data_IF_772102093015
#
_entry.id   IF_772102093015
#
_cell.length_a   1.000
_cell.length_b   1.000
_cell.length_c   1.000
_cell.angle_alpha   90.00
_cell.angle_beta   90.00
_cell.angle_gamma   90.00
#
_symmetry.space_group_name_H-M   'P 1'
#
loop_
_entity.id
_entity.type
_entity.pdbx_description
1 polymer ?
#
# COMPACT_ATOMS: atom_id res chain seq x y z
N UNK A 1 12.05 -30.84 17.96
CA UNK A 1 11.70 -29.59 17.45
C UNK A 1 9.66 -30.34 17.06
N UNK A 2 8.95 -29.62 17.56
CA UNK A 2 7.84 -30.07 17.44
C UNK A 2 6.81 -28.95 15.96
N UNK A 3 7.06 -30.12 15.06
CA UNK A 3 6.33 -28.70 14.15
C UNK A 3 5.16 -28.37 14.28
N UNK A 4 4.95 -27.04 14.23
CA UNK A 4 3.32 -26.49 14.47
C UNK A 4 2.38 -27.03 13.43
N UNK A 5 1.46 -27.48 13.63
CA UNK A 5 0.30 -27.69 13.14
C UNK A 5 -0.35 -26.60 12.16
N UNK A 6 -0.88 -27.00 10.88
CA UNK A 6 -1.08 -25.99 9.78
C UNK A 6 -2.34 -25.63 10.76
N UNK A 7 -2.69 -25.93 11.47
CA UNK A 7 -3.98 -25.22 12.75
C UNK A 7 -3.96 -24.60 13.22
N UNK A 8 -2.73 -25.08 14.00
CA UNK A 8 -2.67 -23.41 15.36
C UNK A 8 -1.82 -22.54 14.53
N UNK A 9 -1.02 -22.49 12.93
CA UNK A 9 -0.47 -21.32 12.23
C UNK A 9 -1.76 -20.59 12.25
N UNK A 10 -2.80 -21.24 11.90
CA UNK A 10 -4.09 -20.27 11.64
C UNK A 10 -4.81 -19.85 12.45
N UNK A 11 -4.95 -20.73 13.59
CA UNK A 11 -4.98 -19.94 14.83
C UNK A 11 -4.39 -18.49 15.03
N UNK A 12 -2.97 -18.99 15.06
CA UNK A 12 -2.12 -17.43 15.16
C UNK A 12 -2.27 -16.36 14.49
N UNK A 13 -2.44 -16.38 13.39
CA UNK A 13 -2.39 -15.16 12.00
C UNK A 13 -4.41 -14.88 12.01
N UNK A 14 -5.16 -15.67 13.00
CA UNK A 14 -6.72 -15.15 13.60
C UNK A 14 -6.58 -14.59 14.84
N UNK A 15 -5.79 -14.85 15.45
CA UNK A 15 -5.79 -14.00 16.91
C UNK A 15 -5.34 -12.44 16.57
N UNK A 16 -3.89 -12.63 15.39
CA UNK A 16 -3.52 -11.21 15.20
C UNK A 16 -3.56 -10.37 15.01
N UNK A 17 -4.80 -10.82 13.72
CA UNK A 17 -5.78 -10.27 12.90
C UNK A 17 -7.23 -9.78 14.12
N UNK A 18 -7.38 -10.40 14.99
CA UNK A 18 -8.56 -10.43 15.94
C UNK A 18 -8.03 -9.51 17.03
N UNK A 19 -6.77 -8.90 17.39
CA UNK A 19 -6.15 -7.68 18.30
C UNK A 19 -6.41 -6.76 18.03
N UNK A 20 -6.09 -6.17 16.34
CA UNK A 20 -6.15 -5.43 15.73
C UNK A 20 -7.01 -4.38 15.46
N UNK A 21 -8.07 -4.93 15.90
CA UNK A 21 -9.65 -4.58 15.26
C UNK A 21 -10.65 -4.23 16.60
N UNK A 22 -10.08 -4.60 18.05
CA UNK A 22 -10.73 -3.77 18.94
C UNK A 22 -10.24 -2.44 19.81
N UNK A 23 -8.51 -2.25 19.15
CA UNK A 23 -7.72 -0.62 18.85
C UNK A 23 -8.27 0.00 17.98
N UNK A 24 -8.33 -0.41 16.57
CA UNK A 24 -8.51 0.08 15.57
C UNK A 24 -10.00 1.08 15.92
N UNK A 25 -11.57 0.65 16.55
CA UNK A 25 -12.16 1.30 16.79
C UNK A 25 -11.82 2.46 17.58
N UNK A 26 -10.86 2.22 18.37
CA UNK A 26 -10.84 3.71 19.76
C UNK A 26 -10.07 4.15 19.17
N UNK A 27 -9.25 4.15 18.36
CA UNK A 27 -8.14 5.20 17.66
C UNK A 27 -9.10 5.79 16.53
N UNK A 28 -9.97 5.07 15.93
CA UNK A 28 -10.97 6.27 14.70
C UNK A 28 -11.52 7.03 15.64
N UNK A 29 -11.97 6.85 16.47
CA UNK A 29 -12.88 7.83 17.23
C UNK A 29 -11.75 9.19 18.06
N UNK A 30 -10.14 9.15 17.83
CA UNK A 30 -9.58 10.42 18.12
C UNK A 30 -9.06 10.80 16.86
N UNK A 31 -9.38 10.58 15.03
CA UNK A 31 -9.16 11.11 14.08
C UNK A 31 -10.40 11.90 13.34
N UNK A 32 -11.04 12.69 14.14
CA UNK A 32 -12.64 13.12 13.59
C UNK A 32 -11.65 14.56 13.98
N UNK A 33 -11.17 15.03 12.63
CA UNK A 33 -11.12 16.16 12.42
C UNK A 33 -12.30 17.13 11.62
N UNK A 34 -12.95 18.09 11.87
CA UNK A 34 -14.34 18.39 11.06
C UNK A 34 -14.20 18.01 10.31
N UNK A 35 -15.45 17.60 9.46
CA UNK A 35 -15.43 17.39 8.30
C UNK A 35 -15.68 18.47 7.16
N UNK A 36 -14.69 17.81 6.02
CA UNK A 36 -13.80 19.22 5.40
C UNK A 36 -14.66 19.11 3.80
N UNK A 37 -15.43 20.16 3.41
CA UNK A 37 -16.15 20.58 2.01
C UNK A 37 -14.84 19.52 0.90
N UNK A 38 -15.25 18.48 0.39
CA UNK A 38 -14.48 18.37 -0.90
C UNK A 38 -14.08 19.18 -1.63
N UNK A 39 -14.87 20.25 -1.82
CA UNK A 39 -14.41 21.30 -2.63
C UNK A 39 -13.15 22.11 -1.79
N UNK A 40 -12.88 21.66 -0.62
CA UNK A 40 -11.64 22.32 0.23
C UNK A 40 -10.32 21.57 -0.51
N UNK A 41 -10.63 19.94 -1.45
CA UNK A 41 -9.37 19.43 -1.30
C UNK A 41 -9.08 19.89 -2.75
N UNK A 42 -9.67 20.51 -3.60
CA UNK A 42 -9.72 20.85 -5.18
C UNK A 42 -10.11 19.57 -5.85
N UNK A 43 -9.66 19.87 -7.26
CA UNK A 43 -10.50 18.93 -8.00
C UNK A 43 -9.19 18.30 -9.26
N UNK A 44 -8.95 17.23 -9.43
CA UNK A 44 -8.12 16.56 -10.56
C UNK A 44 -9.00 15.91 -11.61
N UNK A 45 -8.58 16.03 -12.90
CA UNK A 45 -9.36 15.68 -14.18
C UNK A 45 -9.29 14.27 -14.43
N UNK A 46 -8.28 13.26 -14.16
CA UNK A 46 -8.25 12.03 -14.05
C UNK A 46 -6.67 11.68 -13.19
N UNK A 47 -7.00 10.18 -12.90
CA UNK A 47 -5.81 9.76 -12.21
C UNK A 47 -5.31 8.35 -12.90
N UNK A 48 -4.22 7.93 -13.29
CA UNK A 48 -3.67 6.98 -14.43
C UNK A 48 -2.79 6.10 -13.29
N UNK A 49 -3.26 5.48 -12.93
CA UNK A 49 -2.50 4.03 -12.20
C UNK A 49 -1.35 2.72 -13.06
N UNK A 50 -0.65 2.94 -12.86
CA UNK A 50 0.24 1.75 -13.52
C UNK A 50 1.02 0.76 -12.44
N UNK A 51 0.34 -0.29 -11.89
CA UNK A 51 1.12 -1.52 -11.17
C UNK A 51 2.25 -1.63 -12.09
N UNK A 52 3.38 -1.34 -11.25
CA UNK A 52 5.19 -2.01 -11.52
C UNK A 52 4.97 -2.85 -11.13
N UNK A 53 4.90 -3.24 -9.63
CA UNK A 53 4.78 -4.83 -9.11
C UNK A 53 3.66 -5.03 -8.07
N UNK A 54 3.10 -6.23 -7.91
CA UNK A 54 1.94 -6.29 -7.42
C UNK A 54 2.53 -7.72 -6.07
N UNK A 55 3.27 -8.21 -6.61
CA UNK A 55 3.10 -9.20 -5.69
C UNK A 55 4.12 -9.05 -4.34
N UNK A 56 3.86 -9.40 -3.33
CA UNK A 56 4.43 -8.52 -2.17
C UNK A 56 5.72 -10.15 -1.83
N UNK A 57 5.53 -11.45 -2.34
CA UNK A 57 6.67 -12.44 -2.19
C UNK A 57 6.41 -13.64 -3.08
N UNK A 58 7.08 -14.62 -3.16
CA UNK A 58 6.76 -15.53 -3.77
C UNK A 58 5.98 -16.92 -3.23
N UNK A 59 6.67 -17.05 -1.99
CA UNK A 59 6.72 -18.53 -1.30
C UNK A 59 6.13 -18.01 0.14
N UNK A 60 5.16 -18.50 0.56
CA UNK A 60 4.28 -17.85 2.05
C UNK A 60 4.93 -18.75 2.35
N UNK A 61 5.42 -19.77 2.55
CA UNK A 61 6.28 -20.80 3.34
C UNK A 61 7.67 -20.44 3.66
N UNK A 62 8.35 -19.69 2.88
CA UNK A 62 9.56 -19.11 3.29
C UNK A 62 9.32 -17.60 4.10
N UNK A 63 8.23 -17.08 3.54
CA UNK A 63 7.74 -15.55 4.71
C UNK A 63 7.24 -16.45 6.49
N UNK A 64 6.77 -16.99 6.26
CA UNK A 64 6.58 -17.63 7.51
C UNK A 64 7.51 -18.23 8.14
N UNK A 65 8.31 -18.94 7.46
CA UNK A 65 9.72 -19.92 8.12
C UNK A 65 10.59 -18.87 8.23
N UNK A 66 10.75 -17.24 7.83
CA UNK A 66 11.46 -16.44 8.54
C UNK A 66 11.26 -15.61 9.71
N UNK A 67 9.74 -15.50 9.46
CA UNK A 67 8.75 -14.77 10.81
C UNK A 67 9.13 -15.21 11.64
N UNK A 68 8.74 -16.69 11.52
CA UNK A 68 9.44 -17.87 13.17
C UNK A 68 10.50 -17.69 13.26
N UNK A 69 11.78 -17.85 13.21
CA UNK A 69 12.79 -17.15 13.34
C UNK A 69 12.93 -15.95 14.35
N UNK A 70 12.08 -14.68 13.78
CA UNK A 70 12.14 -13.58 14.54
C UNK A 70 11.13 -13.70 15.96
N UNK A 71 10.77 -15.01 15.79
CA UNK A 71 9.72 -15.37 17.26
C UNK A 71 8.17 -15.53 16.56
N UNK A 72 8.23 -15.83 16.00
CA UNK A 72 6.17 -15.82 15.33
C UNK A 72 5.64 -14.40 15.38
N UNK A 73 4.61 -14.64 14.75
CA UNK A 73 3.60 -13.39 14.16
C UNK A 73 3.69 -12.22 15.47
N UNK A 74 3.36 -12.59 16.92
CA UNK A 74 3.01 -11.70 18.04
C UNK A 74 4.79 -11.00 17.85
N UNK A 75 5.83 -11.10 18.31
CA UNK A 75 7.27 -11.38 18.55
C UNK A 75 7.98 -10.70 17.30
N UNK A 76 7.73 -11.26 16.62
CA UNK A 76 8.89 -11.20 15.29
C UNK A 76 8.44 -9.54 14.72
N UNK A 77 9.90 -8.74 14.88
CA UNK A 77 10.31 -7.36 14.60
C UNK A 77 10.72 -7.40 12.98
N UNK A 78 10.18 -6.75 12.01
CA UNK A 78 10.81 -6.71 10.88
C UNK A 78 12.81 -5.76 10.87
N UNK A 79 12.87 -5.21 11.37
CA UNK A 79 14.08 -4.58 11.34
C UNK A 79 15.24 -5.33 12.05
N UNK A 80 14.70 -5.88 13.19
CA UNK A 80 15.69 -7.34 14.19
C UNK A 80 15.61 -8.57 13.38
N UNK A 81 15.10 -8.87 12.34
CA UNK A 81 14.94 -10.09 12.08
C UNK A 81 15.73 -10.80 10.44
N UNK A 82 15.90 -10.97 10.41
CA UNK A 82 16.89 -11.62 8.97
C UNK A 82 16.19 -12.11 8.29
N UNK A 83 15.48 -11.52 7.05
CA UNK A 83 15.08 -11.99 5.88
C UNK A 83 15.67 -12.69 4.37
N UNK A 84 14.61 -13.48 4.02
CA UNK A 84 15.28 -13.93 2.59
C UNK A 84 14.68 -12.99 1.67
N UNK A 85 15.83 -12.02 1.06
CA UNK A 85 15.20 -10.97 0.16
C UNK A 85 15.00 -11.87 -1.17
N UNK A 86 15.52 -13.04 -1.19
CA UNK A 86 15.30 -13.77 -2.29
C UNK A 86 13.93 -13.98 -2.19
N UNK A 87 12.96 -14.05 -1.62
CA UNK A 87 11.71 -14.77 -1.48
C UNK A 87 11.00 -13.12 -1.91
N UNK A 88 11.30 -12.17 -2.00
CA UNK A 88 10.76 -10.64 -2.31
C UNK A 88 10.27 -10.03 -3.71
N UNK A 89 9.26 -9.88 -3.67
CA UNK A 89 8.71 -9.27 -4.86
C UNK A 89 9.04 -7.81 -4.60
N UNK A 90 7.79 -7.48 -3.76
CA UNK A 90 7.06 -6.26 -3.54
C UNK A 90 6.13 -5.53 -4.14
N UNK A 91 5.45 -3.81 -3.47
CA UNK A 91 4.02 -3.61 -3.92
C UNK A 91 5.17 -2.21 -4.46
N UNK A 92 4.87 -1.81 -5.77
CA UNK A 92 5.46 -0.83 -6.36
C UNK A 92 3.89 -0.21 -7.40
N UNK A 93 3.32 1.49 -7.39
CA UNK A 93 2.96 2.01 -8.81
C UNK A 93 3.52 3.13 -9.19
N UNK A 94 3.32 3.26 -10.27
CA UNK A 94 3.40 4.72 -10.86
C UNK A 94 2.02 5.32 -10.89
N UNK A 95 2.12 6.43 -10.67
CA UNK A 95 0.79 6.99 -10.42
C UNK A 95 0.85 8.71 -11.28
N UNK A 96 0.21 8.96 -11.91
CA UNK A 96 0.08 10.37 -12.62
C UNK A 96 -1.49 11.01 -12.38
N UNK A 97 -1.37 12.03 -11.93
CA UNK A 97 -2.75 12.52 -12.25
C UNK A 97 -2.79 13.90 -13.07
N UNK A 98 -4.01 13.96 -13.71
CA UNK A 98 -3.92 15.39 -14.93
C UNK A 98 -4.54 16.33 -14.28
N UNK A 99 -4.46 17.79 -13.78
CA UNK A 99 -5.14 18.34 -12.89
C UNK A 99 -6.06 19.42 -14.25
N UNK A 100 -6.86 19.87 -13.71
CA UNK A 100 -8.08 20.42 -14.30
C UNK A 100 -7.10 21.14 -15.92
N UNK A 101 -6.15 22.21 -15.51
CA UNK A 101 -5.56 23.07 -16.53
C UNK A 101 -4.37 22.10 -17.25
N UNK A 102 -4.11 20.67 -16.79
CA UNK A 102 -3.80 19.88 -18.28
C UNK A 102 -2.27 19.81 -17.26
N UNK A 103 -1.68 19.93 -16.11
CA UNK A 103 -0.34 19.98 -15.60
C UNK A 103 -0.81 18.26 -15.10
N UNK A 104 0.51 17.72 -14.90
CA UNK A 104 0.80 16.65 -14.51
C UNK A 104 1.74 16.56 -12.98
N UNK A 105 0.95 15.77 -12.29
CA UNK A 105 1.80 15.30 -11.69
C UNK A 105 2.08 13.51 -11.63
N UNK A 106 3.67 13.53 -11.50
CA UNK A 106 3.93 12.06 -11.41
C UNK A 106 4.78 11.34 -10.04
N UNK A 107 4.36 10.50 -9.17
CA UNK A 107 5.04 9.72 -8.43
C UNK A 107 4.68 8.61 -8.28
N UNK A 108 5.76 8.06 -7.42
CA UNK A 108 5.58 6.12 -7.67
C UNK A 108 5.05 6.34 -5.97
N UNK A 109 4.22 4.71 -5.62
CA UNK A 109 3.81 4.78 -4.71
C UNK A 109 4.53 3.21 -3.94
N UNK A 110 5.04 3.39 -3.10
CA UNK A 110 5.91 2.13 -2.52
C UNK A 110 7.41 1.78 -3.73
N UNK A 111 8.03 1.02 -3.08
CA UNK A 111 9.05 0.78 -3.97
C UNK A 111 9.66 -0.75 -3.57
N UNK A 112 8.45 -1.70 -3.48
CA UNK A 112 8.58 -3.05 -3.78
C UNK A 112 9.78 -3.76 -2.49
N UNK A 113 10.19 -4.32 -2.44
CA UNK A 113 11.03 -5.67 -1.92
C UNK A 113 12.64 -5.99 -2.33
N UNK A 114 12.75 -6.95 -3.16
CA UNK A 114 13.47 -7.02 -3.33
C UNK A 114 14.42 -5.80 -4.91
N UNK A 115 15.58 -5.17 -4.80
CA UNK A 115 15.78 -4.22 -6.02
C UNK A 115 16.44 -4.81 -6.90
N UNK A 116 16.72 -5.70 -7.30
CA UNK A 116 17.16 -6.89 -8.33
C UNK A 116 15.62 -6.62 -9.27
N UNK A 117 14.64 -7.33 -8.78
CA UNK A 117 14.18 -7.77 -9.28
C UNK A 117 12.94 -5.88 -9.71
N UNK A 118 12.95 -5.10 -8.42
CA UNK A 118 12.58 -3.85 -8.99
C UNK A 118 13.22 -3.55 -10.32
N UNK A 119 14.84 -3.56 -9.97
CA UNK A 119 15.09 -2.88 -11.61
C UNK A 119 14.84 -3.48 -12.80
N UNK A 120 14.61 -4.49 -12.66
CA UNK A 120 14.26 -5.39 -14.03
C UNK A 120 12.55 -4.80 -13.99
N UNK A 121 11.72 -4.38 -13.33
CA UNK A 121 10.62 -4.17 -13.64
C UNK A 121 10.27 -2.72 -14.02
N UNK A 122 11.40 -1.67 -13.22
CA UNK A 122 11.44 -0.59 -13.61
C UNK A 122 12.01 -0.25 -15.16
N UNK A 123 12.79 -1.12 -15.57
CA UNK A 123 13.28 -1.12 -16.86
C UNK A 123 12.00 -1.34 -17.82
N UNK A 124 11.40 -2.90 -17.46
CA UNK A 124 10.70 -3.12 -18.28
C UNK A 124 9.38 -2.18 -19.01
N UNK A 125 9.33 -1.13 -17.59
CA UNK A 125 7.85 -0.50 -17.00
C UNK A 125 8.38 1.14 -17.76
N UNK A 126 9.46 1.31 -18.18
CA UNK A 126 10.34 2.68 -18.27
C UNK A 126 10.54 3.32 -17.71
N UNK A 127 10.10 3.24 -15.96
CA UNK A 127 9.86 3.77 -14.94
C UNK A 127 11.78 4.48 -14.74
N UNK A 128 12.48 3.60 -15.11
CA UNK A 128 13.95 3.88 -14.62
C UNK A 128 14.69 4.93 -15.72
N UNK A 129 14.41 5.35 -17.18
CA UNK A 129 14.13 6.38 -17.79
C UNK A 129 13.22 7.57 -16.86
N UNK A 130 12.08 7.81 -16.58
CA UNK A 130 11.67 8.81 -15.80
C UNK A 130 12.15 9.50 -14.27
N UNK A 131 12.32 8.34 -13.56
CA UNK A 131 13.65 9.00 -12.44
C UNK A 131 14.65 9.58 -12.94
N UNK A 132 15.42 8.95 -13.83
CA UNK A 132 16.44 9.77 -14.46
C UNK A 132 16.47 11.22 -15.26
N UNK A 133 14.82 11.39 -15.97
CA UNK A 133 14.67 12.59 -16.28
C UNK A 133 14.03 13.79 -15.57
N UNK A 134 13.93 13.14 -13.95
CA UNK A 134 13.48 13.81 -13.66
C UNK A 134 12.00 14.08 -13.22
N UNK A 135 11.37 13.12 -14.11
CA UNK A 135 9.68 12.94 -14.27
C UNK A 135 8.92 12.72 -13.95
N UNK A 136 9.59 12.00 -12.44
CA UNK A 136 8.93 11.56 -11.19
C UNK A 136 9.33 12.15 -10.04
N UNK A 137 7.62 13.06 -9.14
CA UNK A 137 7.78 14.44 -8.77
C UNK A 137 8.66 13.99 -7.18
N UNK A 138 8.15 12.51 -6.15
CA UNK A 138 8.24 12.33 -5.83
C UNK A 138 8.15 10.81 -5.02
N UNK A 139 8.79 9.85 -4.19
CA UNK A 139 8.67 8.59 -3.92
C UNK A 139 6.72 8.91 -2.49
N UNK A 140 5.53 8.23 -2.75
CA UNK A 140 5.11 8.47 -1.46
C UNK A 140 5.05 6.88 -1.20
N UNK A 141 5.68 6.50 -0.09
CA UNK A 141 5.80 5.30 0.89
C UNK A 141 4.63 5.45 1.58
N UNK A 142 3.81 4.48 1.73
CA UNK A 142 2.71 3.74 2.26
C UNK A 142 2.65 3.56 3.67
N UNK A 143 3.74 3.09 4.11
CA UNK A 143 4.02 2.42 5.51
C UNK A 143 5.78 1.61 5.14
N UNK A 144 5.97 0.68 6.49
CA UNK A 144 7.33 0.79 6.62
C UNK A 144 7.37 -0.74 6.56
N UNK A 145 6.72 -1.38 5.61
CA UNK A 145 6.89 -2.62 5.68
C UNK A 145 8.09 -3.13 4.76
N UNK A 146 8.43 -4.26 4.54
CA UNK A 146 9.56 -4.58 3.63
C UNK A 146 9.52 -4.86 2.62
N UNK A 147 8.06 -5.24 1.97
CA UNK A 147 7.22 -5.39 0.57
C UNK A 147 7.16 -4.29 -0.23
N UNK A 148 7.15 -3.00 1.04
CA UNK A 148 6.66 -1.54 0.27
C UNK A 148 8.58 -0.99 0.11
N UNK A 149 9.11 -1.03 1.22
CA UNK A 149 9.96 -0.07 1.55
C UNK A 149 11.52 -0.33 1.01
N UNK A 150 11.36 -2.06 0.72
CA UNK A 150 13.17 -2.36 0.93
C UNK A 150 13.71 -2.40 -0.54
N UNK A 151 12.82 -2.02 -1.42
CA UNK A 151 13.27 -1.81 -2.82
C UNK A 151 13.80 -0.24 -3.20
N UNK A 152 14.05 0.03 -1.91
CA UNK A 152 14.38 1.80 -2.63
C UNK A 152 16.01 2.19 -3.04
N UNK A 153 16.93 0.93 -2.91
CA UNK A 153 17.78 0.84 -3.48
C UNK A 153 17.91 1.29 -5.49
N UNK A 154 16.82 0.65 -5.94
CA UNK A 154 16.30 0.71 -7.23
C UNK A 154 15.73 2.24 -7.42
N UNK A 155 14.95 2.61 -6.56
CA UNK A 155 14.82 4.35 -7.12
C UNK A 155 16.02 4.89 -7.02
N UNK A 156 16.87 4.54 -5.90
CA UNK A 156 18.10 5.63 -5.79
C UNK A 156 18.89 5.64 -6.63
N UNK A 157 18.96 4.63 -7.28
CA UNK A 157 19.83 3.96 -7.87
C UNK A 157 19.75 5.00 -9.52
N UNK A 158 18.83 5.43 -9.71
CA UNK A 158 18.54 6.30 -10.96
C UNK A 158 17.87 7.80 -10.11
N UNK A 159 17.65 7.92 -9.44
CA UNK A 159 17.53 9.22 -8.77
C UNK A 159 17.73 9.43 -7.13
N UNK A 160 19.07 9.35 -6.84
CA UNK A 160 19.25 9.82 -5.38
C UNK A 160 18.78 10.79 -5.05
N UNK A 161 18.12 11.84 -5.92
CA UNK A 161 17.56 12.93 -4.49
C UNK A 161 16.16 13.00 -5.06
N UNK A 162 15.65 12.61 -5.61
CA UNK A 162 13.90 12.21 -5.25
C UNK A 162 13.62 12.35 -3.88
N UNK A 163 12.42 13.41 -3.82
CA UNK A 163 12.00 13.74 -2.55
C UNK A 163 10.62 12.58 -1.94
N UNK A 164 10.92 11.92 -0.57
CA UNK A 164 10.25 10.65 -0.64
C UNK A 164 9.54 11.27 1.13
N UNK A 165 7.64 11.10 1.02
CA UNK A 165 6.86 11.19 1.70
C UNK A 165 6.68 10.02 2.92
N UNK A 166 6.91 10.10 3.42
CA UNK A 166 6.54 9.18 5.04
C UNK A 166 5.43 9.38 5.92
N UNK A 167 4.70 8.46 6.47
CA UNK A 167 4.12 8.99 7.45
C UNK A 167 4.80 8.65 8.96
N UNK A 168 4.52 10.06 9.63
CA UNK A 168 5.34 10.35 10.80
C UNK A 168 5.45 9.57 11.85
N UNK A 169 4.94 8.01 11.63
CA UNK A 169 5.01 7.19 12.38
C UNK A 169 5.87 6.21 12.56
N UNK A 170 7.18 5.90 11.09
CA UNK A 170 8.35 5.55 10.86
C UNK A 170 9.22 5.24 11.98
N UNK A 171 9.70 4.29 12.78
CA UNK A 171 10.80 3.98 13.56
C UNK A 171 11.91 4.42 13.11
N UNK A 172 12.76 5.03 14.35
CA UNK A 172 14.43 5.16 13.87
C UNK A 172 14.88 4.27 12.58
N UNK A 173 14.76 3.14 13.14
CA UNK A 173 15.53 2.26 11.98
C UNK A 173 14.95 2.47 10.24
N UNK A 174 13.58 2.54 9.87
CA UNK A 174 12.57 2.85 9.30
C UNK A 174 13.60 4.42 8.41
N UNK A 175 13.22 5.35 9.18
CA UNK A 175 13.84 6.59 9.15
C UNK A 175 16.17 6.60 8.84
N UNK A 176 16.46 5.79 8.74
CA UNK A 176 18.24 5.44 9.17
C UNK A 176 18.22 4.55 7.90
N UNK A 177 17.34 3.40 7.41
CA UNK A 177 17.06 3.11 6.43
C UNK A 177 16.99 3.89 4.80
N UNK A 178 16.66 4.95 5.19
CA UNK A 178 16.09 5.74 4.05
C UNK A 178 17.20 6.36 3.81
N UNK A 179 17.82 7.18 5.24
CA UNK A 179 19.33 8.23 4.92
C UNK A 179 20.57 7.48 4.98
N UNK A 180 20.32 6.59 5.31
CA UNK A 180 22.00 5.54 5.51
C UNK A 180 21.63 4.57 4.40
N UNK A 181 23.24 4.69 3.70
CA UNK A 181 23.85 3.41 2.52
C UNK A 181 24.04 2.15 2.80
N UNK A 182 23.92 1.74 4.32
CA UNK A 182 23.89 0.74 4.75
C UNK A 182 23.02 0.38 5.71
N UNK A 183 21.85 -0.82 5.86
CA UNK A 183 21.39 -1.31 6.69
C UNK A 183 21.90 -2.85 7.00
N UNK A 184 21.86 -3.45 7.91
CA UNK A 184 22.92 -4.86 7.56
C UNK A 184 22.12 -5.78 8.63
N UNK A 185 20.93 -5.76 10.04
CA UNK A 185 20.61 -6.28 10.08
C UNK A 185 19.38 -7.35 9.57
N UNK A 186 18.79 -7.19 8.47
CA UNK A 186 17.66 -7.05 7.75
C UNK A 186 18.37 -8.13 6.51
N UNK A 187 19.03 -8.38 6.41
CA UNK A 187 19.89 -9.01 5.31
C UNK A 187 19.62 -7.90 3.93
N UNK A 188 19.42 -7.25 3.69
CA UNK A 188 19.37 -6.10 2.85
C UNK A 188 20.69 -5.13 2.95
N UNK A 189 21.83 -5.33 1.95
CA UNK A 189 22.28 -3.91 1.82
C UNK A 189 22.04 -3.06 1.08
N UNK A 190 22.35 -1.74 1.22
CA UNK A 190 22.08 -0.56 0.28
C UNK A 190 23.67 0.20 0.48
N UNK A 191 23.89 0.88 -1.04
CA UNK A 191 25.03 1.19 -1.24
C UNK A 191 25.34 2.46 -1.47
N UNK A 192 23.60 3.12 -1.84
CA UNK A 192 23.61 4.08 -2.52
C UNK A 192 22.59 5.61 -1.57
N UNK A 193 22.83 6.32 -0.86
CA UNK A 193 22.80 7.25 -0.12
C UNK A 193 21.53 8.20 -0.32
N UNK A 194 20.50 8.23 0.57
CA UNK A 194 19.04 9.68 -0.33
C UNK A 194 19.74 10.57 0.15
N UNK A 195 19.96 11.67 -1.32
CA UNK A 195 20.43 12.98 -0.90
C UNK A 195 19.26 13.64 -1.12
N UNK A 196 18.06 13.48 -1.35
CA UNK A 196 16.85 14.35 -1.65
C UNK A 196 15.87 15.17 0.07
N UNK A 197 14.52 15.78 -0.06
CA UNK A 197 14.22 15.68 0.98
C UNK A 197 13.46 14.50 1.22
N UNK A 198 13.50 14.24 2.75
CA UNK A 198 12.66 13.22 3.56
C UNK A 198 11.47 14.37 3.95
N UNK A 199 10.26 13.64 4.16
CA UNK A 199 8.76 14.78 4.30
C UNK A 199 8.09 14.21 5.66
N UNK A 200 7.99 13.52 6.58
CA UNK A 200 7.51 13.28 7.53
C UNK A 200 5.80 13.94 6.90
N UNK A 201 4.93 13.23 6.67
CA UNK A 201 3.59 13.29 6.95
C UNK A 201 3.02 13.16 8.44
N UNK A 202 2.09 13.93 9.02
CA UNK A 202 1.70 13.97 10.01
C UNK A 202 0.40 12.83 10.17
N UNK A 203 0.62 11.77 11.05
CA UNK A 203 -0.76 10.76 10.90
C UNK A 203 -1.58 11.34 11.93
N UNK A 204 -3.32 11.52 11.72
CA UNK A 204 -4.14 12.28 12.26
C UNK A 204 -4.36 13.31 11.51
N UNK A 205 -3.76 13.62 10.65
CA UNK A 205 -3.98 15.00 10.25
C UNK A 205 -4.12 14.63 8.05
N UNK A 206 -4.73 15.78 7.66
CA UNK A 206 -4.90 15.21 5.95
C UNK A 206 -3.59 16.28 5.40
N UNK A 207 -3.22 16.15 4.74
CA UNK A 207 -1.84 16.80 3.89
C UNK A 207 -2.44 16.76 2.46
N UNK A 208 -3.06 17.74 1.96
CA UNK A 208 -3.12 17.94 0.59
C UNK A 208 -1.33 18.48 -0.16
N UNK A 209 -1.17 17.56 -1.38
CA UNK A 209 0.32 17.39 -1.39
C UNK A 209 -0.36 18.22 -2.79
N UNK A 210 -1.37 18.24 -3.61
CA UNK A 210 -1.89 18.96 -4.93
C UNK A 210 -3.98 19.25 -5.15
N UNK A 211 -4.00 20.06 -5.75
CA UNK A 211 -5.18 20.08 -5.89
C UNK A 211 -6.11 18.74 -6.42
N UNK A 212 -6.58 18.20 -5.61
CA UNK A 212 -7.20 16.39 -5.90
C UNK A 212 -6.73 15.45 -5.37
N UNK A 213 -5.84 16.04 -5.23
CA UNK A 213 -5.03 14.98 -3.93
C UNK A 213 -4.40 15.07 -2.76
N UNK A 214 -4.84 14.48 -2.13
CA UNK A 214 -4.98 13.99 -0.29
C UNK A 214 -4.20 12.96 0.32
N UNK A 215 -3.42 13.37 1.15
CA UNK A 215 -2.66 12.14 2.03
C UNK A 215 -3.66 12.27 3.37
N UNK A 216 -4.02 11.23 3.81
CA UNK A 216 -4.17 10.44 5.37
C UNK A 216 -3.39 9.64 5.86
N UNK A 217 -3.14 9.72 7.11
CA UNK A 217 -2.10 8.78 7.92
C UNK A 217 -2.92 8.63 8.95
N UNK A 218 -2.54 7.48 9.60
CA UNK A 218 -3.61 6.35 10.83
C UNK A 218 -2.71 5.82 11.32
N UNK A 219 -2.52 6.29 12.29
CA UNK A 219 -1.64 5.70 13.54
C UNK A 219 -2.53 4.49 14.00
N UNK A 220 -1.55 3.44 14.05
CA UNK A 220 -1.93 2.25 14.22
C UNK A 220 -1.17 1.10 14.62
N UNK A 221 -0.90 0.09 15.12
CA UNK A 221 -0.13 -0.99 15.26
C UNK A 221 -0.39 -1.95 14.06
N UNK A 222 0.87 -2.33 13.70
CA UNK A 222 0.71 -3.58 12.30
C UNK A 222 1.39 -4.49 12.60
N UNK A 223 1.34 -5.70 12.23
CA UNK A 223 2.03 -6.69 12.01
C UNK A 223 4.01 -6.48 11.78
N UNK A 224 4.62 -7.49 12.70
CA UNK A 224 5.75 -7.28 12.12
C UNK A 224 6.62 -5.66 13.07
N UNK A 225 5.75 -5.40 14.30
CA UNK A 225 5.81 -4.08 15.06
C UNK A 225 6.18 -2.99 13.74
N UNK A 226 5.63 -2.86 12.97
CA UNK A 226 5.29 -1.75 12.16
C UNK A 226 4.20 -0.64 12.79
N UNK A 227 4.60 0.64 12.57
CA UNK A 227 3.33 1.30 13.33
C UNK A 227 2.88 2.33 12.34
N UNK A 228 1.61 2.62 12.01
CA UNK A 228 0.85 3.46 10.94
C UNK A 228 0.75 3.24 9.51
N UNK A 229 0.37 4.01 8.88
CA UNK A 229 -0.03 3.73 7.49
C UNK A 229 -0.73 5.17 6.88
N UNK A 230 -0.23 5.44 5.65
CA UNK A 230 -0.97 6.45 4.73
C UNK A 230 -1.83 5.87 3.63
N UNK A 231 -2.45 6.55 3.31
CA UNK A 231 -3.39 6.32 1.91
C UNK A 231 -3.47 7.72 1.28
N UNK A 232 -3.56 7.75 -0.24
CA UNK A 232 -3.97 8.68 -0.93
C UNK A 232 -5.56 8.93 -1.04
N UNK A 233 -6.09 10.05 -1.46
CA UNK A 233 -7.40 10.42 -1.66
C UNK A 233 -7.38 11.10 -2.84
N UNK A 234 -7.85 10.77 -3.93
CA UNK A 234 -8.07 11.49 -5.33
C UNK A 234 -9.54 12.09 -5.64
N UNK A 235 -9.46 13.66 -5.48
CA UNK A 235 -10.95 14.14 -6.25
C UNK A 235 -10.66 13.88 -7.68
N UNK A 236 -11.24 13.19 -8.07
CA UNK A 236 -11.58 13.27 -9.89
C UNK A 236 -13.42 14.28 -10.19
N UNK A 237 -12.96 15.04 -10.78
CA UNK A 237 -13.96 15.92 -10.96
C UNK A 237 -15.29 14.78 -11.51
N UNK A 238 -16.54 15.73 -11.74
CA UNK A 238 -17.65 15.06 -12.02
C UNK A 238 -17.49 13.65 -11.05
N UNK A 239 -16.60 12.76 -10.70
CA UNK A 239 -16.50 11.33 -10.66
C UNK A 239 -17.10 11.29 -9.31
N UNK A 240 -16.17 11.35 -8.09
CA UNK A 240 -15.61 11.44 -6.84
C UNK A 240 -14.51 10.83 -6.26
N UNK A 241 -14.48 10.63 -5.21
CA UNK A 241 -13.01 10.02 -4.48
C UNK A 241 -13.24 8.62 -4.76
N UNK A 242 -11.49 9.13 -5.37
CA UNK A 242 -10.78 7.81 -5.13
C UNK A 242 -9.87 7.04 -4.30
N UNK A 243 -9.84 5.86 -3.36
CA UNK A 243 -8.83 5.62 -2.43
C UNK A 243 -7.67 4.91 -3.49
N UNK A 244 -6.61 5.15 -3.15
CA UNK A 244 -5.23 4.65 -3.31
C UNK A 244 -4.70 4.28 -1.98
N UNK A 245 -4.64 2.49 -1.54
CA UNK A 245 -3.92 2.25 -0.36
C UNK A 245 -2.60 1.45 -1.28
N UNK A 246 -1.39 1.15 -0.08
CA UNK A 246 -0.43 0.49 -0.45
C UNK A 246 -1.08 -0.97 0.33
N UNK A 247 -1.04 -1.08 1.71
CA UNK A 247 -2.20 -2.69 2.06
C UNK A 247 -3.66 -2.74 3.32
N UNK A 248 -3.78 -1.28 3.43
CA UNK A 248 -4.67 -1.05 3.69
C UNK A 248 -5.13 -1.87 5.39
N UNK A 249 -4.34 -2.31 6.55
CA UNK A 249 -3.87 -2.21 7.61
C UNK A 249 -5.24 -2.21 9.00
N UNK A 250 -5.61 -1.02 8.47
CA UNK A 250 -6.73 -0.65 9.24
C UNK A 250 -8.34 -1.05 8.69
N UNK A 251 -8.32 -1.67 7.26
CA UNK A 251 -9.49 -2.20 6.94
C UNK A 251 -10.02 -1.17 5.65
N UNK A 252 -10.61 -1.68 4.72
CA UNK A 252 -11.25 -1.01 3.47
C UNK A 252 -12.01 -0.20 3.75
N UNK A 253 -13.05 -0.53 4.94
CA UNK A 253 -14.00 0.21 5.37
C UNK A 253 -13.62 1.49 6.22
N UNK A 254 -12.83 1.34 7.06
CA UNK A 254 -11.98 2.40 7.82
C UNK A 254 -11.41 3.52 7.36
N UNK A 255 -11.15 3.06 5.72
CA UNK A 255 -10.29 4.37 5.02
C UNK A 255 -11.60 4.89 4.48
N UNK A 256 -13.06 4.19 3.79
CA UNK A 256 -13.87 4.23 3.13
C UNK A 256 -14.27 5.45 3.92
N UNK A 257 -15.00 5.29 5.23
CA UNK A 257 -15.90 5.87 6.69
C UNK A 257 -14.98 7.01 6.63
N UNK A 258 -13.68 7.53 6.47
CA UNK A 258 -12.65 8.03 7.00
C UNK A 258 -12.70 9.04 5.30
N UNK A 259 -12.77 8.52 4.55
CA UNK A 259 -13.35 9.59 3.18
C UNK A 259 -14.85 10.02 3.25
N UNK A 260 -15.53 9.41 3.49
CA UNK A 260 -17.06 10.23 3.67
C UNK A 260 -17.49 10.91 4.76
N UNK A 261 -16.30 10.81 5.98
CA UNK A 261 -17.02 11.51 7.50
C UNK A 261 -15.96 12.67 7.13
N UNK A 262 -14.76 12.72 6.40
CA UNK A 262 -13.54 13.95 6.72
C UNK A 262 -12.99 14.68 5.32
N UNK A 263 -13.73 13.55 4.14
CA UNK A 263 -13.53 14.69 3.07
C UNK A 263 -14.99 14.64 2.12
N UNK A 264 -15.86 14.40 3.05
CA UNK A 264 -17.24 15.22 1.78
C UNK A 264 -17.65 14.01 1.01
N UNK A 265 -17.44 12.97 0.70
CA UNK A 265 -17.84 11.73 0.21
C UNK A 265 -19.37 11.44 -0.42
N UNK A 266 -19.99 12.10 0.56
CA UNK A 266 -21.38 12.32 0.84
C UNK A 266 -22.12 10.52 0.47
N UNK A 267 -21.45 9.55 1.09
CA UNK A 267 -21.73 8.14 1.14
C UNK A 267 -21.25 7.21 0.04
N UNK A 268 -20.79 7.87 -0.96
CA UNK A 268 -20.42 6.74 -2.15
C UNK A 268 -18.83 7.20 -2.24
N UNK A 269 -18.14 6.55 -2.64
CA UNK A 269 -16.93 6.25 -3.15
C UNK A 269 -16.42 5.88 -5.03
N UNK A 270 -15.95 6.06 -5.62
CA UNK A 270 -16.03 6.51 -7.39
C UNK A 270 -15.06 5.16 -7.32
N UNK A 271 -13.91 5.05 -7.15
CA UNK A 271 -12.80 4.19 -7.20
C UNK A 271 -11.94 3.66 -6.23
N UNK A 272 -11.31 2.31 -6.06
CA UNK A 272 -10.49 2.12 -5.33
C UNK A 272 -9.33 0.95 -5.60
N UNK A 273 -7.90 1.50 -5.67
CA UNK A 273 -6.72 1.28 -6.02
C UNK A 273 -6.11 0.93 -4.88
N UNK A 274 -5.12 -0.44 -5.25
CA UNK A 274 -4.34 -1.27 -4.41
C UNK A 274 -4.48 -2.66 -3.50
N UNK A 275 -4.02 -2.63 -1.97
CA UNK A 275 -3.80 -4.27 -1.57
C UNK A 275 -5.01 -3.10 -0.22
N UNK A 276 -5.51 -4.66 -0.02
CA UNK A 276 -6.86 -4.74 0.79
C UNK A 276 -6.94 -5.37 2.15
N UNK A 277 -5.32 -6.05 2.31
CA UNK A 277 -5.03 -7.18 3.49
C UNK A 277 -6.23 -7.87 3.97
N UNK A 278 -6.70 -8.32 2.71
CA UNK A 278 -8.27 -9.12 3.53
C UNK A 278 -8.05 -10.59 3.50
N UNK A 279 -7.27 -11.39 2.23
CA UNK A 279 -6.56 -12.53 2.77
C UNK A 279 -5.61 -12.78 1.70
N UNK A 280 -4.24 -12.38 2.41
CA UNK A 280 -3.12 -12.41 2.08
C UNK A 280 -2.34 -13.77 1.80
N UNK A 281 -2.76 -14.57 2.70
CA UNK A 281 -2.22 -15.75 3.10
C UNK A 281 -3.23 -17.33 2.05
N UNK A 282 -4.12 -16.41 1.74
CA UNK A 282 -5.45 -17.53 0.95
C UNK A 282 -6.38 -17.91 1.64
N UNK A 283 -6.67 -17.20 3.09
CA UNK A 283 -8.02 -17.92 3.39
C UNK A 283 -8.75 -16.75 4.04
N UNK A 284 -10.21 -16.96 3.06
CA UNK A 284 -10.88 -15.79 3.88
C UNK A 284 -11.94 -16.51 5.04
N UNK A 285 -11.71 -15.93 6.00
CA UNK A 285 -12.78 -16.49 7.33
C UNK A 285 -13.98 -15.48 7.25
N UNK A 286 -15.26 -15.83 7.89
CA UNK A 286 -16.13 -15.16 8.08
C UNK A 286 -15.98 -13.61 8.60
N UNK A 287 -15.23 -13.19 9.42
CA UNK A 287 -15.11 -11.43 9.50
C UNK A 287 -14.80 -11.20 8.34
N UNK A 288 -13.45 -11.74 7.36
CA UNK A 288 -12.93 -11.09 6.17
C UNK A 288 -14.18 -11.19 5.50
N UNK A 289 -14.98 -11.88 5.24
CA UNK A 289 -16.27 -12.17 4.47
C UNK A 289 -17.09 -10.70 4.29
N UNK A 290 -17.63 -10.52 5.93
CA UNK A 290 -18.02 -9.34 6.31
C UNK A 290 -17.54 -8.28 5.89
N UNK A 291 -16.35 -8.40 6.27
CA UNK A 291 -15.47 -6.60 5.01
C UNK A 291 -15.83 -6.67 3.92
N UNK A 292 -16.24 -7.69 3.20
CA UNK A 292 -15.94 -7.68 1.96
C UNK A 292 -17.02 -7.15 1.43
N UNK A 293 -18.37 -8.32 2.38
CA UNK A 293 -19.55 -7.71 2.12
C UNK A 293 -20.56 -6.50 2.43
N UNK A 294 -19.56 -6.01 3.49
CA UNK A 294 -19.80 -4.27 3.83
C UNK A 294 -19.29 -3.27 3.05
N UNK A 295 -18.44 -3.62 1.77
CA UNK A 295 -17.65 -2.70 0.70
C UNK A 295 -18.73 -2.49 -0.03
N UNK A 296 -19.98 -2.97 -0.32
CA UNK A 296 -20.88 -3.10 -0.99
C UNK A 296 -21.85 -1.32 -0.74
N UNK A 297 -21.91 -1.22 0.77
CA UNK A 297 -22.42 0.54 1.17
C UNK A 297 -21.50 1.85 0.38
N UNK A 298 -20.45 1.30 -0.17
CA UNK A 298 -20.04 2.55 -0.86
C UNK A 298 -19.97 2.46 -1.56
N UNK A 299 -20.66 1.82 -2.60
CA UNK A 299 -20.87 2.07 -4.22
C UNK A 299 -20.02 2.13 -5.42
N UNK A 300 -19.04 1.63 -4.85
CA UNK A 300 -17.62 2.38 -5.78
C UNK A 300 -18.04 1.50 -7.14
N UNK A 301 -17.51 2.04 -8.55
CA UNK A 301 -17.18 1.97 -9.36
C UNK A 301 -16.52 1.01 -10.45
N UNK A 302 -15.68 1.47 -9.52
CA UNK A 302 -13.99 0.45 -9.94
C UNK A 302 -13.36 0.12 -8.87
N UNK A 303 -12.80 -0.85 -8.75
CA UNK A 303 -12.14 -1.63 -7.75
C UNK A 303 -11.11 -2.48 -8.21
N UNK A 304 -9.93 -1.76 -8.11
CA UNK A 304 -8.52 -2.07 -9.21
C UNK A 304 -8.05 -2.64 -7.66
N UNK A 305 -8.11 -3.74 -7.16
CA UNK A 305 -7.30 -4.14 -5.56
C UNK A 305 -6.55 -5.19 -6.09
N UNK A 306 -5.14 -5.33 -5.74
CA UNK A 306 -4.34 -6.44 -6.05
C UNK A 306 -3.31 -6.58 -4.81
N UNK A 307 -2.53 -6.97 -5.01
CA UNK A 307 -1.35 -7.11 -3.69
C UNK A 307 -1.99 -8.23 -2.23
N UNK A 308 -1.80 -7.73 -1.72
CA UNK A 308 -2.26 -8.28 -0.12
C UNK A 308 -3.74 -8.77 0.07
N UNK A 309 -4.71 -7.95 -0.89
CA UNK A 309 -5.70 -8.56 -1.28
C UNK A 309 -6.22 -9.85 -1.03
N UNK A 310 -5.28 -10.87 -1.75
CA UNK A 310 -5.84 -12.08 -1.58
C UNK A 310 -6.97 -12.26 -2.83
N UNK A 311 -6.44 -13.66 -3.29
CA UNK A 311 -7.63 -13.94 -4.66
C UNK A 311 -8.73 -14.55 -4.16
N UNK A 312 -8.84 -15.41 -2.80
CA UNK A 312 -10.65 -15.54 -2.37
C UNK A 312 -11.09 -14.30 -2.03
N UNK A 313 -10.29 -13.20 -1.61
CA UNK A 313 -11.39 -11.70 -1.38
C UNK A 313 -11.85 -11.25 -2.72
N UNK A 314 -11.13 -11.25 -3.83
CA UNK A 314 -11.32 -10.75 -5.11
C UNK A 314 -12.48 -11.49 -5.93
N UNK A 315 -12.12 -13.43 -5.36
CA UNK A 315 -13.28 -14.17 -5.89
C UNK A 315 -14.94 -14.09 -5.72
N UNK A 316 -14.68 -13.22 -3.61
CA UNK A 316 -15.63 -12.96 -3.03
C UNK A 316 -16.79 -12.04 -3.47
N UNK A 317 -15.55 -10.93 -4.23
CA UNK A 317 -16.21 -9.41 -4.32
C UNK A 317 -16.76 -9.75 -5.82
N UNK A 318 -16.37 -10.97 -6.72
CA UNK A 318 -16.85 -10.93 -8.37
C UNK A 318 -18.11 -11.90 -8.07
N UNK A 319 -18.19 -12.72 -6.87
CA UNK A 319 -19.41 -13.67 -6.94
C UNK A 319 -20.55 -12.50 -6.44
N UNK A 320 -19.95 -11.36 -5.55
CA UNK A 320 -21.31 -10.22 -5.08
C UNK A 320 -21.44 -9.26 -6.30
N UNK A 321 -21.08 -9.51 -6.92
CA UNK A 321 -21.29 -8.65 -8.52
C UNK A 321 -20.23 -7.10 -8.64
N UNK A 322 -19.47 -6.94 -7.22
CA UNK A 322 -18.79 -5.61 -7.64
C UNK A 322 -18.06 -5.57 -9.07
N UNK A 323 -18.06 -3.88 -9.50
CA UNK A 323 -17.18 -4.13 -10.28
C UNK A 323 -16.02 -3.82 -10.10
N UNK A 324 -15.18 -5.10 -10.07
CA UNK A 324 -13.96 -5.39 -10.11
C UNK A 324 -13.17 -5.52 -11.39
N UNK A 325 -11.80 -4.91 -11.60
CA UNK A 325 -11.28 -4.09 -12.67
C UNK A 325 -10.27 -5.69 -12.64
N UNK A 326 -10.87 -6.53 -13.64
CA UNK A 326 -9.52 -7.63 -13.75
C UNK A 326 -8.45 -7.00 -14.69
N UNK A 327 -6.90 -7.83 -14.77
CA UNK A 327 -6.09 -7.81 -15.06
C UNK A 327 -5.31 -8.48 -16.10
N UNK A 328 -4.18 -8.49 -16.69
CA UNK A 328 -3.54 -9.19 -17.57
C UNK A 328 -3.37 -10.88 -17.51
N UNK A 329 -3.03 -10.62 -16.25
CA UNK A 329 -2.15 -11.87 -15.76
C UNK A 329 -1.04 -12.06 -16.35
N UNK A 330 -0.37 -11.37 -16.50
CA UNK A 330 0.92 -11.04 -17.37
C UNK A 330 2.50 -10.72 -16.56
N UNK A 331 3.39 -10.87 -17.18
CA UNK A 331 4.80 -10.28 -16.58
C UNK A 331 4.91 -10.96 -14.71
N UNK A 332 4.43 -12.13 -14.63
CA UNK A 332 4.51 -12.50 -13.38
C UNK A 332 3.52 -11.78 -12.51
N UNK A 333 2.54 -11.64 -12.51
CA UNK A 333 0.82 -11.61 -11.83
C UNK A 333 0.84 -13.07 -11.36
N UNK A 334 0.07 -12.42 -10.15
CA UNK A 334 -0.38 -13.89 -9.86
C UNK A 334 -1.69 -14.16 -10.40
N UNK A 335 -2.47 -13.49 -10.88
CA UNK A 335 -3.72 -13.53 -11.86
C UNK A 335 -4.21 -12.72 -12.60
N UNK A 336 -5.43 -12.66 -13.59
CA UNK A 336 -5.76 -11.94 -14.36
C UNK A 336 -7.02 -11.90 -13.48
N UNK A 337 -7.69 -12.31 -12.31
CA UNK A 337 -8.41 -11.61 -11.86
C UNK A 337 -8.67 -10.30 -11.07
N UNK A 338 -7.45 -10.04 -11.11
CA UNK A 338 -7.35 -8.23 -10.62
C UNK A 338 -6.05 -7.73 -11.28
N UNK A 339 -5.94 -6.34 -10.97
CA UNK A 339 -4.69 -5.52 -11.77
C UNK A 339 -3.30 -6.13 -11.00
N UNK A 340 -2.97 -6.59 -12.20
CA UNK A 340 -0.95 -7.22 -11.77
C UNK A 340 -0.33 -6.78 -12.83
N UNK A 341 0.97 -7.07 -12.74
CA UNK A 341 2.36 -5.91 -12.79
C UNK A 341 2.20 -6.06 -14.59
N UNK A 342 2.27 -4.43 -14.65
CA UNK A 342 2.39 -3.84 -16.14
C UNK A 342 1.37 -3.08 -16.58
N UNK A 343 -0.16 -3.29 -15.51
CA UNK A 343 -1.30 -3.27 -15.82
C UNK A 343 -1.63 -1.75 -15.66
N UNK A 344 -2.46 -1.42 -16.25
CA UNK A 344 -2.94 0.22 -16.04
C UNK A 344 -4.32 0.37 -15.99
N UNK A 345 -4.67 1.19 -14.73
CA UNK A 345 -6.38 1.62 -14.29
C UNK A 345 -6.38 2.88 -14.78
N UNK A 346 -7.16 3.88 -15.27
CA UNK A 346 -7.98 5.04 -15.09
C UNK A 346 -9.03 5.63 -14.64
N UNK A 347 -8.73 6.29 -13.81
CA UNK A 347 -9.92 7.01 -12.89
C UNK A 347 -10.27 8.15 -13.52
N UNK A 348 -11.55 8.54 -14.14
CA UNK A 348 -11.76 10.07 -14.86
C UNK A 348 -12.71 9.60 -16.12
#
# INVERSE_FOLDING_TARGET
MKTMDRRDFVKAAIIGGAALTLDAAVTARHLSAAPRDLKAVGECKKVTIKSISEVGWWDTKVLMADMMKGGGPKKCEQWSTEWNSKNGAGSCSLVEVEALDGSKTRFLVDTGWNPEYMDKRFKDEGVDKMLKNGEIDFLYVTHEHLDHLWGLETTLKYNPEIKILIPSTFHPPGVKFISSAEYSKSGIKRSIQHKGKLVELKVGEMTQLNPGIVSAGFDLPIILKIQGEQSLYFNVKDKGLVLCTGCCHQNVITFSDYAINNLGAKGKLYGLYGGLHIAPFGKLGEKQEGWVNNMGKFGFKKIASNHCTGLPAVRKMLELGYPVVKGTGRKGSQSDLYVGNGDTVVFG
#
